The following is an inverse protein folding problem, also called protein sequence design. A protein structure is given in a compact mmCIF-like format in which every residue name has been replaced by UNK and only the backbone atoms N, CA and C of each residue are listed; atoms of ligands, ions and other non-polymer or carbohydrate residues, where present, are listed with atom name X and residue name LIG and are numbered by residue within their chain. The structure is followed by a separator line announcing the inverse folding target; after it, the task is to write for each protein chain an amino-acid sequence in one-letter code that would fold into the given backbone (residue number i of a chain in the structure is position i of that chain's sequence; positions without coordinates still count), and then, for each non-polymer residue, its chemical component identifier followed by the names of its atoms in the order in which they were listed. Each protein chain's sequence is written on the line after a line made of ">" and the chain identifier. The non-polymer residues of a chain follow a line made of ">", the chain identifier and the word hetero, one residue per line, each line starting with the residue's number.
data_IF_631541192995
#
_entry.id   IF_631541192995
#
_cell.length_a   1.000
_cell.length_b   1.000
_cell.length_c   1.000
_cell.angle_alpha   90.00
_cell.angle_beta   90.00
_cell.angle_gamma   90.00
#
_symmetry.space_group_name_H-M   'P 1'
#
loop_
_entity.id
_entity.type
_entity.pdbx_description
1 polymer ?
#
# COMPACT_ATOMS: atom_id res chain seq x y z
N UNK A 1 21.13 7.74 9.64
CA UNK A 1 22.25 6.43 9.35
C UNK A 1 23.90 7.48 10.02
N UNK A 2 23.96 8.34 11.07
CA UNK A 2 25.24 9.37 10.97
C UNK A 2 26.46 8.45 12.27
N UNK A 3 25.96 7.44 12.47
CA UNK A 3 26.90 6.66 13.39
C UNK A 3 27.97 6.09 12.98
N UNK A 4 29.22 5.89 13.10
CA UNK A 4 30.36 5.81 12.58
C UNK A 4 30.35 4.05 12.05
N UNK A 5 29.62 3.12 13.05
CA UNK A 5 29.14 1.80 12.74
C UNK A 5 27.59 1.55 11.15
N UNK A 6 26.92 2.83 11.69
CA UNK A 6 25.79 2.60 10.68
C UNK A 6 26.53 2.56 9.05
N UNK A 7 28.10 3.69 9.17
CA UNK A 7 28.50 3.73 7.81
C UNK A 7 29.20 2.97 7.34
N UNK A 8 29.72 2.14 8.41
CA UNK A 8 30.63 0.77 8.47
C UNK A 8 29.76 -0.55 7.60
N UNK A 9 28.49 -0.45 8.39
CA UNK A 9 27.30 -1.16 7.87
C UNK A 9 27.11 -0.68 6.58
N UNK A 10 26.58 0.25 6.45
CA UNK A 10 26.37 0.39 4.69
C UNK A 10 27.22 0.40 3.85
N UNK A 11 28.86 0.45 4.01
CA UNK A 11 29.60 0.65 3.18
C UNK A 11 29.89 -1.09 2.79
N UNK A 12 29.92 -1.93 3.71
CA UNK A 12 29.39 -3.22 3.55
C UNK A 12 27.94 -3.94 2.63
N UNK A 13 27.33 -3.18 2.99
CA UNK A 13 25.52 -3.19 2.27
C UNK A 13 26.34 -2.91 1.09
N UNK A 14 26.64 -1.64 0.37
CA UNK A 14 27.33 -1.41 -0.85
C UNK A 14 28.38 -2.77 -1.76
N UNK A 15 29.06 -3.12 -0.77
CA UNK A 15 29.69 -4.25 -1.64
C UNK A 15 29.01 -5.68 -2.12
N UNK A 16 27.60 -5.67 -1.74
CA UNK A 16 26.65 -6.81 -1.45
C UNK A 16 25.87 -6.36 -2.69
N UNK A 17 25.35 -5.27 -2.83
CA UNK A 17 24.14 -5.04 -3.67
C UNK A 17 24.22 -3.23 -3.98
N UNK A 18 23.97 -3.21 -5.13
CA UNK A 18 24.04 -1.61 -5.80
C UNK A 18 22.65 -1.24 -5.66
N UNK A 19 22.04 -0.69 -4.07
CA UNK A 19 20.99 -0.14 -3.86
C UNK A 19 20.83 1.16 -4.05
N UNK A 20 20.00 1.47 -4.73
CA UNK A 20 18.97 2.90 -4.68
C UNK A 20 17.99 3.91 -3.78
N UNK A 21 18.30 4.25 -3.09
CA UNK A 21 17.33 5.19 -2.14
C UNK A 21 16.14 5.91 -3.09
N UNK A 22 15.22 4.34 -3.11
CA UNK A 22 13.64 5.60 -3.42
C UNK A 22 12.61 5.99 -2.10
N UNK A 23 12.45 6.97 -2.74
CA UNK A 23 11.19 7.50 -1.62
C UNK A 23 9.98 7.81 -1.98
N UNK A 24 8.76 7.77 -1.22
CA UNK A 24 7.57 8.01 -1.22
C UNK A 24 6.96 8.66 -0.17
N UNK A 25 5.30 9.37 -0.80
CA UNK A 25 4.68 9.83 0.36
C UNK A 25 3.53 8.64 0.74
N UNK A 26 3.37 8.95 2.06
CA UNK A 26 2.03 7.58 2.33
C UNK A 26 1.16 8.75 2.55
N UNK A 27 0.13 8.21 2.56
CA UNK A 27 -1.56 8.46 2.80
C UNK A 27 -2.22 7.72 3.10
N UNK A 28 -2.77 7.88 4.59
CA UNK A 28 -3.72 6.67 5.38
C UNK A 28 -5.13 6.70 4.61
N UNK A 29 -5.49 6.31 4.25
CA UNK A 29 -7.02 6.15 3.71
C UNK A 29 -8.26 5.23 5.09
N UNK A 30 -7.82 4.52 5.71
CA UNK A 30 -8.21 3.67 6.28
C UNK A 30 -7.51 2.30 7.49
N UNK A 31 -7.43 2.94 8.63
CA UNK A 31 -6.24 1.99 9.54
C UNK A 31 -7.85 1.47 10.84
N UNK A 32 -6.99 0.25 10.98
CA UNK A 32 -7.36 -0.30 12.56
C UNK A 32 -6.40 -0.50 13.53
N UNK A 33 -5.96 0.77 14.15
CA UNK A 33 -4.94 0.99 15.00
C UNK A 33 -4.61 -0.31 15.59
N UNK A 34 -5.92 -0.71 16.55
CA UNK A 34 -5.80 -1.96 17.49
C UNK A 34 -5.26 -3.46 16.72
N UNK A 35 -5.40 -3.52 15.48
CA UNK A 35 -5.26 -4.30 15.10
C UNK A 35 -3.70 -4.29 14.92
N UNK A 36 -3.43 -3.13 14.17
CA UNK A 36 -2.00 -3.04 13.62
C UNK A 36 -0.65 -3.27 14.30
N UNK A 37 -1.46 -2.85 15.91
CA UNK A 37 -0.64 -2.73 16.80
C UNK A 37 -0.46 -4.47 17.11
N UNK A 38 -1.49 -4.97 17.49
CA UNK A 38 -1.13 -6.13 17.89
C UNK A 38 -0.91 -7.48 16.98
N UNK A 39 -0.69 -7.06 15.97
CA UNK A 39 0.05 -7.77 14.79
C UNK A 39 1.26 -7.93 13.96
N UNK A 40 2.33 -8.37 14.00
CA UNK A 40 3.57 -8.52 13.94
C UNK A 40 4.18 -9.20 12.39
N UNK A 41 2.78 -10.12 11.67
CA UNK A 41 3.65 -10.48 10.56
C UNK A 41 2.34 -10.56 9.41
N UNK A 42 2.09 -9.85 8.27
CA UNK A 42 0.74 -9.04 8.11
C UNK A 42 1.04 -9.57 6.54
N UNK A 43 -0.26 -9.98 6.19
CA UNK A 43 -0.35 -10.14 4.23
C UNK A 43 -0.21 -8.75 3.77
N UNK A 44 0.90 -7.86 2.86
CA UNK A 44 0.66 -6.57 2.03
C UNK A 44 0.49 -6.87 0.93
N UNK A 45 -0.73 -6.09 0.30
CA UNK A 45 -1.17 -6.37 -1.22
C UNK A 45 -0.85 -4.56 -1.84
N UNK A 46 0.40 -4.79 -2.92
CA UNK A 46 0.83 -3.59 -3.72
C UNK A 46 -0.23 -3.36 -5.01
N UNK A 47 -0.69 -2.64 -5.59
CA UNK A 47 -1.21 -2.18 -6.55
C UNK A 47 -0.52 -1.08 -7.20
N UNK A 48 0.09 -0.69 -8.31
CA UNK A 48 0.48 0.38 -9.10
C UNK A 48 -0.62 0.73 -9.96
N UNK A 49 -0.96 1.77 -10.04
CA UNK A 49 -2.35 2.41 -10.45
C UNK A 49 -1.64 4.23 -11.52
N UNK A 50 -2.08 4.17 -12.33
CA UNK A 50 -1.95 5.43 -13.23
C UNK A 50 -3.12 6.07 -13.12
N UNK A 51 -3.29 7.45 -12.63
CA UNK A 51 -4.23 8.08 -13.40
C UNK A 51 -4.97 8.69 -14.74
N UNK A 52 -6.38 8.22 -14.89
CA UNK A 52 -6.89 8.66 -15.66
C UNK A 52 -6.84 9.63 -16.70
N UNK A 53 -7.22 9.53 -18.08
CA UNK A 53 -7.25 10.99 -18.65
C UNK A 53 -7.60 12.17 -18.58
N UNK A 54 -7.40 13.47 -17.67
CA UNK A 54 -8.56 14.62 -17.24
C UNK A 54 -9.23 14.39 -16.09
N UNK A 55 -8.47 13.32 -14.70
CA UNK A 55 -9.26 13.16 -13.44
C UNK A 55 -7.41 14.06 -13.01
N UNK A 56 -7.90 14.69 -11.79
CA UNK A 56 -7.50 15.23 -10.98
C UNK A 56 -6.99 14.24 -9.66
N UNK A 57 -5.48 14.83 -8.72
CA UNK A 57 -5.79 14.06 -7.59
C UNK A 57 -6.51 14.85 -6.79
N UNK A 58 -7.20 15.85 -6.99
CA UNK A 58 -8.60 15.95 -5.90
C UNK A 58 -9.71 14.96 -5.89
N UNK A 59 -9.94 14.62 -7.29
CA UNK A 59 -11.32 13.90 -7.67
C UNK A 59 -10.62 12.76 -7.03
N UNK A 60 -9.79 12.12 -7.09
CA UNK A 60 -9.08 10.82 -6.37
C UNK A 60 -8.93 11.05 -5.12
N UNK A 61 -8.67 11.47 -4.50
CA UNK A 61 -8.67 11.73 -2.94
C UNK A 61 -10.02 11.72 -2.62
N UNK A 62 -11.02 12.55 -2.90
CA UNK A 62 -12.58 12.59 -3.12
C UNK A 62 -13.22 11.17 -3.43
N UNK A 63 -12.81 10.41 -4.00
CA UNK A 63 -13.33 8.88 -4.47
C UNK A 63 -12.58 7.97 -3.09
N UNK A 64 -11.45 8.37 -2.75
CA UNK A 64 -10.72 7.36 -1.72
C UNK A 64 -11.31 7.47 -0.43
N UNK A 65 -11.48 8.85 -0.25
CA UNK A 65 -12.45 9.36 1.27
C UNK A 65 -13.69 8.52 0.96
N UNK A 66 -14.61 8.89 -0.22
CA UNK A 66 -15.75 7.79 -0.10
C UNK A 66 -15.95 6.38 0.37
N UNK A 67 -14.47 5.87 -0.07
CA UNK A 67 -14.41 4.48 -0.20
C UNK A 67 -13.93 4.18 1.36
N UNK A 68 -13.01 5.33 2.23
CA UNK A 68 -12.70 4.84 3.46
C UNK A 68 -13.51 4.43 4.60
N UNK A 69 -14.82 5.42 4.19
CA UNK A 69 -15.98 5.92 4.90
C UNK A 69 -16.53 3.89 4.82
N UNK A 70 -16.40 3.67 3.36
CA UNK A 70 -17.51 2.09 3.58
C UNK A 70 -16.71 1.07 4.16
N UNK A 71 -15.03 1.21 4.02
CA UNK A 71 -14.49 0.12 4.98
C UNK A 71 -14.59 0.37 6.50
N UNK A 72 -14.76 1.67 7.16
CA UNK A 72 -15.55 1.46 8.48
C UNK A 72 -16.70 0.88 8.86
N UNK A 73 -17.26 0.56 7.53
CA UNK A 73 -18.57 -0.31 7.63
C UNK A 73 -18.50 -1.67 7.78
N UNK A 74 -17.38 -1.74 6.60
CA UNK A 74 -17.40 -3.14 6.21
C UNK A 74 -15.54 -3.34 5.33
N UNK A 75 -14.37 -3.83 6.53
CA UNK A 75 -13.29 -3.49 6.32
C UNK A 75 -13.08 -4.34 5.23
N UNK A 76 -13.48 -5.61 4.34
CA UNK A 76 -12.71 -6.50 3.99
C UNK A 76 -12.02 -7.38 4.37
N UNK A 77 -11.89 -7.47 5.52
CA UNK A 77 -10.58 -8.34 5.97
C UNK A 77 -9.71 -7.45 6.31
N UNK A 78 -9.36 -6.18 5.22
CA UNK A 78 -8.49 -5.12 5.37
C UNK A 78 -7.86 -4.50 6.99
N UNK A 79 -6.93 -4.23 7.56
CA UNK A 79 -6.61 -3.97 8.67
C UNK A 79 -5.81 -2.39 8.32
N UNK A 80 -5.97 -1.67 7.03
CA UNK A 80 -5.14 -0.97 6.80
C UNK A 80 -5.02 -0.55 4.89
N UNK A 81 -5.34 0.62 5.21
CA UNK A 81 -5.21 0.72 3.15
C UNK A 81 -4.20 1.70 3.24
N UNK A 82 -3.38 2.64 2.40
CA UNK A 82 -2.63 3.61 2.16
C UNK A 82 -2.74 4.00 1.04
N UNK A 83 -2.16 5.13 0.38
CA UNK A 83 -1.80 5.44 -0.74
C UNK A 83 -0.14 5.88 -0.97
N UNK A 84 0.64 5.15 -1.72
CA UNK A 84 1.89 5.56 -1.74
C UNK A 84 2.46 6.48 -3.19
N UNK A 85 2.60 7.71 -2.73
CA UNK A 85 3.43 8.55 -4.00
C UNK A 85 4.09 8.47 -4.23
N UNK A 86 4.74 7.95 -5.56
CA UNK A 86 6.41 8.24 -5.75
C UNK A 86 7.24 9.68 -5.53
N UNK A 87 8.44 9.63 -5.20
CA UNK A 87 9.34 11.16 -5.08
C UNK A 87 9.92 10.94 -5.34
N UNK A 88 11.30 10.62 -4.64
CA UNK A 88 12.62 10.72 -4.69
C UNK A 88 13.19 9.40 -5.57
N UNK A 89 14.11 9.40 -6.75
CA UNK A 89 14.55 8.17 -7.09
C UNK A 89 13.35 7.50 -7.84
N UNK A 90 12.50 7.76 -8.35
CA UNK A 90 11.18 7.12 -8.65
C UNK A 90 10.94 7.23 -9.96
N UNK A 91 11.37 8.00 -10.90
CA UNK A 91 11.42 8.53 -12.03
C UNK A 91 11.24 7.16 -13.26
N UNK A 92 11.30 5.44 -12.51
CA UNK A 92 11.10 4.28 -13.06
C UNK A 92 9.84 3.92 -12.33
N UNK A 93 9.13 4.62 -11.43
CA UNK A 93 7.96 4.00 -11.17
C UNK A 93 6.70 3.79 -11.74
N UNK A 94 6.16 2.72 -11.87
CA UNK A 94 5.35 2.14 -12.75
C UNK A 94 3.94 2.51 -12.93
N UNK A 95 3.73 3.63 -12.12
CA UNK A 95 2.20 4.17 -11.81
C UNK A 95 2.72 5.26 -10.95
N UNK A 96 1.61 6.69 -11.07
CA UNK A 96 1.54 7.58 -10.44
C UNK A 96 1.18 7.55 -9.03
N UNK A 97 0.73 6.66 -8.45
CA UNK A 97 0.44 6.17 -7.26
C UNK A 97 0.43 4.50 -7.08
N UNK A 98 0.85 4.22 -5.91
CA UNK A 98 0.35 2.37 -5.70
C UNK A 98 -1.00 2.29 -4.51
N UNK A 99 -1.86 1.93 -4.66
CA UNK A 99 -2.42 1.28 -3.21
C UNK A 99 -1.63 0.04 -2.74
N UNK A 100 -1.40 0.27 -1.17
CA UNK A 100 -0.90 -0.52 0.31
C UNK A 100 -2.51 -1.25 0.77
N UNK A 101 -2.98 -2.54 0.78
CA UNK A 101 -3.68 -2.68 1.66
C UNK A 101 -2.97 -3.89 2.77
N UNK A 102 -3.19 -3.82 3.85
CA UNK A 102 -2.78 -4.85 4.75
C UNK A 102 -3.71 -5.25 5.44
N UNK A 103 -3.35 -7.03 5.71
CA UNK A 103 -4.45 -7.67 6.43
C UNK A 103 -3.54 -8.60 7.11
N UNK A 104 -4.20 -8.66 8.12
CA UNK A 104 -3.59 -9.55 9.55
C UNK A 104 -2.91 -11.49 9.08
N UNK A 105 -3.86 -11.84 8.22
CA UNK A 105 -3.58 -13.24 7.03
C UNK A 105 -4.21 -13.53 5.97
N UNK A 106 -3.57 -14.42 5.24
CA UNK A 106 -3.95 -14.59 4.11
C UNK A 106 -5.40 -14.82 3.41
N UNK A 107 -5.88 -15.56 4.90
CA UNK A 107 -7.38 -15.63 5.01
C UNK A 107 -8.17 -13.97 5.02
N UNK A 108 -7.94 -13.45 5.43
CA UNK A 108 -8.39 -12.25 5.58
C UNK A 108 -8.49 -11.51 4.41
N UNK A 109 -6.78 -11.76 3.77
CA UNK A 109 -6.57 -11.33 2.09
C UNK A 109 -8.00 -11.49 0.95
N UNK A 110 -8.23 -12.99 1.55
CA UNK A 110 -9.26 -14.01 0.81
C UNK A 110 -10.68 -13.07 1.05
N UNK A 111 -11.33 -12.54 2.10
CA UNK A 111 -12.13 -11.83 2.47
C UNK A 111 -12.76 -11.01 1.12
N UNK A 112 -11.45 -10.43 0.91
CA UNK A 112 -11.64 -9.37 -0.19
C UNK A 112 -11.48 -9.89 -1.65
N UNK A 113 -10.64 -10.84 -2.08
CA UNK A 113 -10.76 -11.52 -3.30
C UNK A 113 -12.49 -12.05 -2.99
N UNK A 114 -13.33 -12.83 -2.46
CA UNK A 114 -14.40 -13.53 -2.17
C UNK A 114 -15.54 -12.21 -2.76
N UNK A 115 -15.49 -10.82 -2.06
CA UNK A 115 -16.26 -9.77 -2.37
C UNK A 115 -16.26 -9.65 -4.08
N UNK A 116 -14.84 -9.66 -4.23
CA UNK A 116 -14.74 -8.79 -5.68
C UNK A 116 -15.77 -9.97 -6.82
N UNK A 117 -15.85 -11.17 -6.16
CA UNK A 117 -16.44 -12.40 -7.21
C UNK A 117 -17.77 -12.20 -6.56
N UNK A 118 -18.40 -11.54 -5.88
CA UNK A 118 -19.34 -11.53 -4.91
C UNK A 118 -19.83 -10.17 -5.75
N UNK A 119 -20.11 -10.04 -6.83
CA UNK A 119 -20.27 -8.63 -7.32
C UNK A 119 -19.70 -7.22 -7.01
N UNK A 120 -18.18 -6.71 -5.97
CA UNK A 120 -17.40 -6.30 -6.09
C UNK A 120 -16.74 -5.77 -7.01
N UNK A 121 -16.19 -6.45 -7.93
CA UNK A 121 -15.69 -6.38 -9.10
C UNK A 121 -16.42 -5.15 -10.04
N UNK A 122 -17.32 -4.73 -9.92
CA UNK A 122 -18.20 -3.77 -10.55
C UNK A 122 -17.86 -2.16 -9.95
N UNK A 123 -17.54 -2.15 -8.78
CA UNK A 123 -17.47 -1.45 -7.72
C UNK A 123 -15.21 -1.26 -8.52
N UNK A 124 -14.91 -2.08 -8.77
CA UNK A 124 -13.38 -1.94 -9.12
C UNK A 124 -13.61 -1.56 -10.33
N UNK A 125 -14.00 -2.11 -11.60
CA UNK A 125 -14.27 -1.52 -12.46
C UNK A 125 -14.58 -0.56 -12.94
N UNK A 126 -15.48 0.37 -12.08
CA UNK A 126 -16.03 1.60 -12.10
C UNK A 126 -15.01 2.46 -11.78
N UNK A 127 -14.43 2.28 -10.57
CA UNK A 127 -13.01 2.65 -10.27
C UNK A 127 -12.06 3.22 -11.31
N UNK A 128 -11.59 1.49 -11.97
CA UNK A 128 -10.55 1.66 -13.45
C UNK A 128 -11.34 2.71 -14.39
N UNK A 129 -12.36 2.75 -14.62
CA UNK A 129 -12.82 3.46 -15.88
C UNK A 129 -12.77 4.51 -15.03
N UNK A 130 -13.38 5.38 -14.18
CA UNK A 130 -13.86 6.84 -14.07
C UNK A 130 -12.34 7.54 -13.10
N UNK A 131 -11.30 6.81 -12.55
CA UNK A 131 -10.40 7.55 -11.92
C UNK A 131 -8.72 7.14 -12.17
N UNK A 132 -8.49 5.83 -12.27
CA UNK A 132 -7.79 5.30 -12.11
C UNK A 132 -7.53 3.80 -12.93
N UNK A 133 -6.20 3.63 -14.00
CA UNK A 133 -6.23 2.17 -14.30
C UNK A 133 -4.94 1.43 -13.26
N UNK A 134 -5.46 0.23 -12.36
CA UNK A 134 -4.15 -0.50 -11.64
C UNK A 134 -3.78 -1.39 -12.63
N UNK A 135 -2.50 -1.92 -12.29
CA UNK A 135 -1.97 -3.12 -12.40
C UNK A 135 -2.75 -4.45 -11.82
N UNK A 136 -1.93 -5.27 -12.22
CA UNK A 136 -2.38 -6.67 -11.18
C UNK A 136 -2.01 -6.27 -9.35
N UNK A 137 -2.09 -6.91 -8.72
CA UNK A 137 -1.67 -6.65 -7.09
C UNK A 137 -0.71 -7.64 -7.31
N UNK A 138 0.03 -7.35 -6.60
CA UNK A 138 1.30 -8.06 -5.53
C UNK A 138 1.46 -7.98 -4.05
N UNK A 139 1.44 -9.51 -3.96
CA UNK A 139 1.17 -10.16 -2.33
C UNK A 139 2.64 -10.44 -1.82
N UNK A 140 2.76 -9.56 -0.72
CA UNK A 140 4.11 -9.91 0.15
C UNK A 140 4.02 -10.04 1.56
N UNK A 141 4.87 -10.78 2.38
CA UNK A 141 4.36 -10.98 3.81
C UNK A 141 5.21 -10.13 4.35
N UNK A 142 4.98 -9.18 5.06
CA UNK A 142 5.58 -8.15 6.12
C UNK A 142 5.91 -8.46 7.39
N UNK A 143 7.08 -9.40 8.52
CA UNK A 143 7.25 -9.24 9.32
C UNK A 143 8.23 -8.43 9.74
N UNK A 144 7.45 -7.60 11.42
CA UNK A 144 8.33 -6.64 11.78
C UNK A 144 9.57 -7.00 12.89
N UNK A 145 10.63 -7.11 12.60
CA UNK A 145 11.96 -7.44 12.57
C UNK A 145 12.33 -6.58 13.62
N UNK A 146 12.29 -5.57 14.04
CA UNK A 146 12.73 -4.42 14.87
C UNK A 146 11.31 -4.01 15.41
N UNK A 147 10.47 -4.36 16.73
CA UNK A 147 9.91 -2.94 17.12
C UNK A 147 10.42 -2.19 18.68
N UNK A 148 10.63 -0.70 18.22
CA UNK A 148 11.10 -0.14 18.95
C UNK A 148 10.92 0.28 20.61
N UNK A 149 9.57 -0.63 20.95
CA UNK A 149 8.68 0.05 22.03
C UNK A 149 8.73 -1.57 22.82
N UNK A 150 9.74 -2.77 22.75
CA UNK A 150 9.89 -3.65 23.42
C UNK A 150 11.90 -4.13 23.32
#
# INVERSE_FOLDING_TARGET
>A
MGTKEGQKLNARWQELADCRVKMGSSFINFIDQEAMNNDNDRIVAWNWCSLNEGVSYEDLLTEHEKRAELLKEDSLGMIAWANVYPRIGTDEAPGDFAHLAVYPNIESAQIYQQSQSSGGWQSYRDYQRDFATCKGESYMIEKVLNDPNN
#
